data_IF_779610471655
#
_entry.id   IF_779610471655
#
_cell.length_a   1.000
_cell.length_b   1.000
_cell.length_c   1.000
_cell.angle_alpha   90.00
_cell.angle_beta   90.00
_cell.angle_gamma   90.00
#
_symmetry.space_group_name_H-M   'P 1'
#
loop_
_entity.id
_entity.type
_entity.pdbx_description
1 polymer ?
#
# COMPACT_ATOMS: atom_id res chain seq x y z
N UNK A 1 1.00 8.51 17.68
CA UNK A 1 0.38 8.21 16.37
C UNK A 1 -0.94 7.58 16.39
N UNK A 2 -1.65 8.76 14.96
CA UNK A 2 -2.82 8.16 14.83
C UNK A 2 -3.28 7.21 14.67
N UNK A 3 -4.14 6.42 15.23
CA UNK A 3 -4.95 5.28 14.85
C UNK A 3 -6.33 5.46 14.06
N UNK A 4 -5.87 4.16 13.70
CA UNK A 4 -7.20 4.06 12.11
C UNK A 4 -8.50 3.72 13.13
N UNK A 5 -9.43 3.93 12.60
CA UNK A 5 -10.90 3.97 12.30
C UNK A 5 -11.27 2.32 12.15
N UNK A 6 -12.17 2.08 13.29
CA UNK A 6 -12.62 0.25 13.31
C UNK A 6 -13.64 0.16 11.90
N UNK A 7 -12.39 -0.01 10.82
CA UNK A 7 -13.08 -0.63 8.80
C UNK A 7 -12.51 -2.13 9.13
N UNK A 8 -13.17 -3.19 8.61
CA UNK A 8 -13.02 -4.52 8.59
C UNK A 8 -12.22 -4.54 7.54
N UNK A 9 -10.77 -5.30 6.63
CA UNK A 9 -10.14 -5.50 5.58
C UNK A 9 -10.93 -7.17 5.63
N UNK A 10 -11.83 -6.83 4.36
CA UNK A 10 -12.67 -8.55 3.86
C UNK A 10 -12.05 -8.69 2.23
N UNK A 11 -11.33 -9.78 2.32
CA UNK A 11 -10.82 -10.30 1.08
C UNK A 11 -12.43 -11.36 0.44
N UNK A 12 -12.33 -10.90 -1.45
CA UNK A 12 -12.93 -11.97 -2.01
C UNK A 12 -12.80 -12.79 -2.85
N UNK A 13 -13.64 -14.08 -2.47
CA UNK A 13 -13.63 -15.10 -3.45
C UNK A 13 -14.10 -14.91 -4.91
N UNK A 14 -12.75 -14.53 -6.06
CA UNK A 14 -13.20 -14.02 -7.20
C UNK A 14 -12.53 -14.24 -8.19
N UNK A 15 -12.06 -13.81 -9.49
CA UNK A 15 -11.80 -14.31 -10.94
C UNK A 15 -11.01 -12.54 -10.64
N UNK A 16 -9.68 -12.34 -11.40
CA UNK A 16 -8.90 -10.85 -11.54
C UNK A 16 -10.16 -9.67 -11.65
N UNK A 17 -10.27 -8.69 -11.12
CA UNK A 17 -11.18 -7.84 -11.04
C UNK A 17 -10.84 -6.97 -12.51
N UNK A 18 -11.69 -6.99 -13.68
CA UNK A 18 -11.55 -5.90 -14.93
C UNK A 18 -12.47 -4.57 -15.29
N UNK A 19 -12.69 -3.70 -14.71
CA UNK A 19 -13.67 -2.54 -14.75
C UNK A 19 -14.64 -2.30 -13.62
N UNK A 20 -15.83 -1.55 -13.88
CA UNK A 20 -16.48 -0.53 -12.88
C UNK A 20 -16.70 -1.91 -12.22
N UNK A 21 -16.75 -1.62 -10.15
CA UNK A 21 -17.04 -2.21 -9.23
C UNK A 21 -16.10 -3.61 -9.08
N UNK A 22 -15.35 -3.58 -8.06
CA UNK A 22 -14.57 -4.19 -6.90
C UNK A 22 -16.09 -4.51 -6.14
N UNK A 23 -16.80 -5.33 -6.03
CA UNK A 23 -18.14 -5.80 -5.44
C UNK A 23 -18.12 -7.24 -4.89
N UNK A 24 -18.60 -6.86 -3.32
CA UNK A 24 -18.74 -7.75 -2.28
C UNK A 24 -19.31 -9.17 -2.59
N UNK A 25 -18.70 -10.22 -1.63
CA UNK A 25 -19.35 -11.34 -1.21
C UNK A 25 -19.26 -12.11 -0.01
N UNK A 26 -20.70 -12.11 0.55
CA UNK A 26 -20.59 -12.58 2.44
C UNK A 26 -20.23 -13.70 2.93
N UNK A 27 -19.87 -14.47 2.19
CA UNK A 27 -20.10 -16.20 2.03
C UNK A 27 -19.15 -16.87 2.16
N UNK A 28 -17.81 -15.86 2.79
CA UNK A 28 -16.26 -16.81 3.59
C UNK A 28 -15.49 -15.94 4.28
N UNK A 29 -15.78 -15.82 5.42
CA UNK A 29 -15.32 -14.67 6.29
C UNK A 29 -13.77 -15.13 6.70
N UNK A 30 -12.97 -16.19 6.16
CA UNK A 30 -11.99 -16.90 6.43
C UNK A 30 -11.09 -16.81 5.40
N UNK A 31 -10.29 -16.56 4.49
CA UNK A 31 -10.40 -16.65 2.99
C UNK A 31 -8.11 -16.50 3.11
N UNK A 32 -7.69 -17.16 3.72
CA UNK A 32 -6.27 -17.32 3.99
C UNK A 32 -6.03 -18.81 4.93
N UNK A 33 -5.36 -19.43 4.94
CA UNK A 33 -5.62 -20.89 5.40
C UNK A 33 -5.01 -20.18 6.96
N UNK A 34 -5.48 -20.24 7.85
CA UNK A 34 -4.85 -20.08 9.21
C UNK A 34 -5.21 -18.62 9.70
N UNK A 35 -5.35 -19.11 10.89
CA UNK A 35 -5.33 -17.75 11.74
C UNK A 35 -3.97 -17.31 11.81
N UNK A 36 -3.64 -16.17 11.19
CA UNK A 36 -2.01 -16.08 11.26
C UNK A 36 -1.20 -16.54 10.56
N UNK A 37 -1.47 -17.10 9.93
CA UNK A 37 -0.60 -17.49 8.09
C UNK A 37 -1.57 -17.02 7.19
N UNK A 38 -2.22 -16.24 6.73
CA UNK A 38 -2.66 -15.23 5.73
C UNK A 38 -1.70 -14.58 5.51
N UNK A 39 -1.11 -13.64 6.69
CA UNK A 39 0.32 -12.02 6.28
C UNK A 39 1.62 -13.43 6.14
N UNK A 40 1.73 -14.55 6.52
CA UNK A 40 2.80 -15.31 5.91
C UNK A 40 2.67 -15.37 3.90
N UNK A 41 1.33 -15.94 4.06
CA UNK A 41 1.30 -16.09 2.77
C UNK A 41 1.04 -15.12 1.54
N UNK A 42 0.42 -13.77 2.01
CA UNK A 42 0.67 -12.91 1.40
C UNK A 42 1.96 -12.27 0.91
N UNK A 43 2.94 -12.29 2.25
CA UNK A 43 4.10 -12.09 2.30
C UNK A 43 5.17 -12.66 1.25
N UNK A 44 5.33 -13.90 1.62
CA UNK A 44 5.91 -14.88 1.06
C UNK A 44 5.77 -14.88 -0.62
N UNK A 45 4.35 -14.80 -1.24
CA UNK A 45 3.63 -14.36 -2.33
C UNK A 45 4.92 -13.27 -3.48
N UNK A 46 4.89 -12.05 -2.23
CA UNK A 46 5.31 -11.23 -2.62
C UNK A 46 7.37 -11.33 -2.51
N UNK A 47 7.25 -12.11 -1.81
CA UNK A 47 9.41 -12.50 -1.80
C UNK A 47 9.54 -12.27 -2.95
N UNK A 48 9.73 -13.00 -3.74
CA UNK A 48 9.98 -13.24 -5.64
C UNK A 48 10.53 -11.27 -5.99
N UNK A 49 9.24 -10.79 -5.80
CA UNK A 49 9.25 -9.45 -6.52
C UNK A 49 9.93 -8.78 -5.65
N UNK A 50 9.97 -8.63 -4.28
CA UNK A 50 10.59 -7.81 -3.27
C UNK A 50 12.03 -7.91 -3.83
N UNK A 51 12.55 -9.04 -4.15
CA UNK A 51 13.85 -9.50 -4.27
C UNK A 51 14.42 -8.96 -5.22
N UNK A 52 13.72 -8.47 -6.14
CA UNK A 52 14.19 -8.36 -7.33
C UNK A 52 13.97 -7.16 -8.36
N UNK A 53 12.84 -5.94 -7.51
CA UNK A 53 11.89 -5.18 -8.04
C UNK A 53 12.96 -3.74 -7.80
N UNK A 54 14.33 -3.49 -7.57
CA UNK A 54 14.81 -2.35 -7.28
C UNK A 54 15.67 -2.53 -8.73
N UNK A 55 15.61 -3.39 -9.59
CA UNK A 55 16.18 -3.52 -10.87
C UNK A 55 15.61 -2.90 -12.05
N UNK A 56 14.55 -2.53 -11.87
CA UNK A 56 13.70 -1.76 -12.53
C UNK A 56 14.31 -0.33 -12.71
N UNK A 57 14.75 -0.04 -11.61
CA UNK A 57 15.63 1.47 -11.52
C UNK A 57 17.16 1.44 -11.55
N UNK A 58 17.45 0.16 -11.86
CA UNK A 58 19.02 -0.12 -12.27
C UNK A 58 19.95 -0.05 -11.04
N UNK A 59 19.49 -0.07 -9.72
CA UNK A 59 19.83 0.01 -8.51
C UNK A 59 20.17 -1.46 -7.90
N UNK A 60 20.67 -1.57 -7.11
CA UNK A 60 21.07 -2.98 -6.03
C UNK A 60 19.35 -3.33 -5.47
N UNK A 61 19.21 -4.97 -5.75
CA UNK A 61 18.17 -5.54 -4.97
C UNK A 61 18.40 -5.46 -3.95
N UNK A 62 17.09 -5.81 -2.84
CA UNK A 62 17.14 -6.10 -1.51
C UNK A 62 17.77 -7.26 -1.29
N UNK A 63 18.68 -7.07 0.18
CA UNK A 63 18.98 -8.34 1.02
C UNK A 63 17.76 -8.63 1.31
N UNK A 64 18.43 -10.47 1.70
CA UNK A 64 17.26 -11.08 3.00
C UNK A 64 17.00 -10.61 4.29
N UNK A 65 17.76 -9.55 4.53
CA UNK A 65 18.05 -8.89 5.86
C UNK A 65 17.25 -7.58 5.40
N UNK A 66 17.54 -6.77 4.46
CA UNK A 66 16.33 -5.58 4.10
C UNK A 66 14.80 -6.24 3.47
N UNK A 67 14.98 -7.60 2.84
CA UNK A 67 13.46 -7.84 3.38
C UNK A 67 12.66 -8.10 4.69
N UNK A 68 13.56 -8.35 5.69
CA UNK A 68 13.26 -9.02 7.21
C UNK A 68 12.89 -7.64 7.81
N UNK A 69 13.61 -6.26 7.47
CA UNK A 69 13.46 -5.27 7.85
C UNK A 69 11.85 -4.55 7.68
N UNK A 70 11.65 -4.59 6.06
CA UNK A 70 10.44 -4.81 5.74
C UNK A 70 9.14 -5.38 6.44
N UNK A 71 9.18 -6.85 6.83
CA UNK A 71 8.27 -7.52 7.40
C UNK A 71 8.16 -6.67 9.07
N UNK A 72 9.27 -6.47 9.61
CA UNK A 72 9.25 -6.20 11.02
C UNK A 72 8.43 -4.52 11.19
N UNK A 73 8.66 -3.69 10.18
CA UNK A 73 8.35 -2.21 10.40
C UNK A 73 6.89 -2.52 9.94
N UNK A 74 6.25 -3.23 9.15
CA UNK A 74 5.14 -3.40 8.32
C UNK A 74 3.89 -3.55 9.66
N UNK A 75 4.54 -4.80 10.09
CA UNK A 75 3.94 -5.40 12.07
C UNK A 75 4.23 -4.40 13.18
N UNK A 76 5.04 -3.84 13.24
CA UNK A 76 5.37 -2.79 13.96
C UNK A 76 4.11 -1.73 13.90
N UNK A 77 3.99 -0.99 12.92
CA UNK A 77 3.01 0.31 12.40
C UNK A 77 1.66 -0.23 12.21
N UNK A 78 1.69 -1.56 11.56
CA UNK A 78 0.25 -2.46 11.77
C UNK A 78 -0.09 -2.61 13.72
N UNK A 79 0.10 -2.67 14.43
CA UNK A 79 0.34 -2.55 15.14
C UNK A 79 -0.61 -1.31 16.08
N UNK A 80 0.78 -0.58 15.64
CA UNK A 80 0.36 0.92 16.18
C UNK A 80 -0.31 1.64 15.69
N UNK A 81 -0.99 1.47 14.68
CA UNK A 81 -1.92 2.81 14.22
C UNK A 81 -3.34 1.65 14.04
N UNK A 82 -2.69 0.25 14.07
CA UNK A 82 -3.77 -0.41 13.99
C UNK A 82 -4.62 -0.65 11.68
N UNK A 83 -3.34 -0.09 11.21
CA UNK A 83 -4.00 -0.22 9.79
C UNK A 83 -3.80 -2.08 9.60
N UNK A 84 -4.45 -2.26 8.70
CA UNK A 84 -4.18 -3.84 8.68
C UNK A 84 -2.78 -4.11 7.49
N UNK A 85 -2.40 -4.74 8.17
CA UNK A 85 -0.63 -4.88 7.63
C UNK A 85 -0.71 -5.59 6.00
N UNK A 86 -2.07 -6.29 5.45
CA UNK A 86 -1.60 -6.91 4.02
C UNK A 86 -2.27 -5.52 3.22
N UNK A 87 -2.99 -4.57 3.97
CA UNK A 87 -3.21 -3.36 3.06
C UNK A 87 -1.92 -2.54 2.87
N UNK A 88 -1.19 -2.37 4.40
CA UNK A 88 -0.09 -2.16 4.29
C UNK A 88 1.33 -2.64 3.20
N UNK A 89 0.94 -3.56 2.86
CA UNK A 89 1.92 -4.20 2.13
C UNK A 89 1.35 -4.49 1.02
N UNK A 90 0.33 -4.25 0.65
CA UNK A 90 -0.54 -3.96 -0.74
C UNK A 90 -0.24 -2.54 -1.64
N UNK A 91 -0.19 -1.25 -0.70
CA UNK A 91 0.02 -0.13 -0.88
C UNK A 91 1.16 -0.02 -1.46
N UNK A 92 2.48 -0.55 -0.81
CA UNK A 92 4.18 -0.97 -0.80
C UNK A 92 4.31 -1.23 -2.15
N UNK A 93 3.74 -2.45 -2.38
CA UNK A 93 3.72 -3.57 -3.57
C UNK A 93 3.36 -2.11 -4.67
N UNK A 94 2.02 -1.44 -4.63
CA UNK A 94 1.88 -1.16 -5.59
C UNK A 94 2.48 0.13 -5.68
N UNK A 95 3.29 1.11 -4.82
CA UNK A 95 4.09 2.55 -5.15
C UNK A 95 6.07 1.60 -5.67
N UNK A 96 6.53 0.83 -4.89
CA UNK A 96 7.49 0.73 -4.76
C UNK A 96 7.77 -1.11 -5.26
N UNK A 97 7.01 -1.65 -5.23
CA UNK A 97 7.38 -3.32 -5.43
C UNK A 97 7.86 -3.68 -4.40
N UNK A 98 8.66 -3.01 -3.39
CA UNK A 98 9.19 -3.26 -2.19
C UNK A 98 10.47 -3.00 -2.18
N UNK A 99 10.84 -1.95 -3.09
CA UNK A 99 12.06 -1.84 -3.38
C UNK A 99 12.64 -0.21 -2.75
N UNK A 100 13.51 -1.09 -1.72
CA UNK A 100 13.99 -0.35 -0.06
C UNK A 100 14.70 1.29 -0.81
N UNK A 101 15.37 1.21 -2.01
CA UNK A 101 16.12 2.20 -3.41
C UNK A 101 15.10 2.68 -4.30
N UNK A 102 13.68 2.71 -4.20
CA UNK A 102 12.75 3.23 -5.23
C UNK A 102 13.54 5.08 -5.02
N UNK A 103 13.21 5.54 -6.40
CA UNK A 103 13.43 6.79 -6.70
C UNK A 103 12.48 7.44 -6.22
N UNK A 104 12.56 8.64 -5.15
CA UNK A 104 11.85 9.77 -4.68
C UNK A 104 11.12 10.12 -5.87
N UNK A 105 9.51 10.42 -6.11
CA UNK A 105 8.76 11.27 -7.31
C UNK A 105 8.38 12.39 -6.52
N UNK A 106 8.68 13.81 -7.15
CA UNK A 106 8.33 15.16 -6.95
C UNK A 106 7.71 15.61 -8.07
N UNK A 107 6.31 16.05 -8.08
CA UNK A 107 5.15 16.96 -8.65
C UNK A 107 4.74 17.98 -7.91
N UNK A 108 5.74 18.97 -6.99
CA UNK A 108 5.30 20.10 -6.25
C UNK A 108 5.15 19.05 -4.73
N UNK A 109 5.20 18.25 -4.80
CA UNK A 109 5.12 17.46 -3.38
C UNK A 109 6.31 16.08 -3.23
N UNK A 110 7.29 16.19 -2.76
CA UNK A 110 8.39 15.39 -2.66
C UNK A 110 7.85 14.05 -2.08
N UNK A 111 7.74 12.79 -2.65
CA UNK A 111 6.71 11.63 -2.17
C UNK A 111 8.39 9.98 -2.40
N UNK A 112 8.91 10.05 -1.12
CA UNK A 112 10.08 9.40 -0.74
C UNK A 112 9.67 7.97 -0.70
N UNK A 113 10.77 6.83 -0.69
CA UNK A 113 10.89 5.93 0.00
C UNK A 113 9.59 5.02 -0.42
N UNK A 114 8.98 3.72 0.66
CA UNK A 114 9.22 2.02 -0.04
C UNK A 114 7.65 2.65 -0.17
N UNK A 115 6.81 3.17 0.61
CA UNK A 115 5.20 4.09 0.24
C UNK A 115 4.84 5.30 -0.45
N UNK A 116 5.96 5.91 -1.48
CA UNK A 116 5.81 7.14 -1.76
C UNK A 116 5.07 7.85 -1.08
N UNK A 117 5.77 8.40 0.77
CA UNK A 117 4.87 8.90 1.53
C UNK A 117 5.03 10.40 1.44
N UNK A 118 4.05 11.09 1.67
CA UNK A 118 3.98 12.78 1.67
C UNK A 118 5.17 13.36 2.49
N UNK A 119 5.83 13.78 1.97
CA UNK A 119 7.40 14.26 2.05
C UNK A 119 8.36 13.76 3.68
N UNK A 120 8.15 12.37 3.12
CA UNK A 120 8.91 11.56 3.56
C UNK A 120 9.67 11.87 4.46
N UNK A 121 10.69 11.58 6.11
CA UNK A 121 11.95 11.94 6.19
C UNK A 121 12.84 10.90 5.78
N UNK A 122 12.77 9.77 5.69
CA UNK A 122 13.63 8.96 5.05
C UNK A 122 13.67 8.57 3.17
N UNK A 123 14.95 7.82 3.17
CA UNK A 123 15.32 7.53 1.68
C UNK A 123 16.07 6.94 1.67
N UNK A 124 16.70 5.57 0.42
CA UNK A 124 17.71 5.29 0.37
C UNK A 124 18.19 5.53 -1.18
N UNK A 125 17.77 6.54 -1.71
CA UNK A 125 17.93 6.68 -3.22
C UNK A 125 17.59 8.04 -3.56
N UNK A 126 18.20 9.03 -3.08
CA UNK A 126 17.66 10.93 -3.13
C UNK A 126 19.02 11.49 -3.53
N UNK A 127 19.78 11.60 -2.76
CA UNK A 127 21.63 11.60 -2.75
C UNK A 127 22.38 10.95 -3.05
N UNK A 128 21.99 9.58 -4.07
CA UNK A 128 22.92 8.38 -4.02
C UNK A 128 22.25 7.93 -3.50
N UNK A 129 22.50 6.48 -4.16
CA UNK A 129 22.07 5.39 -3.01
C UNK A 129 23.06 4.36 -2.56
N UNK A 130 22.15 4.26 -1.08
CA UNK A 130 22.66 3.71 0.17
C UNK A 130 22.33 1.69 -0.26
N UNK A 131 23.33 1.68 0.19
CA UNK A 131 23.59 0.01 0.07
C UNK A 131 24.14 -0.63 1.48
N UNK A 132 24.14 -1.21 2.30
CA UNK A 132 22.79 -1.85 2.51
C UNK A 132 22.04 -0.32 3.11
N UNK A 133 20.59 -0.77 2.86
CA UNK A 133 19.46 0.43 3.54
C UNK A 133 19.52 0.12 4.70
N UNK A 134 19.66 1.01 5.47
CA UNK A 134 19.96 0.69 7.01
C UNK A 134 18.09 0.69 7.28
N UNK A 135 18.29 -0.68 8.53
CA UNK A 135 17.10 -0.68 9.04
C UNK A 135 16.04 0.47 9.52
N UNK A 136 16.69 1.17 10.22
CA UNK A 136 15.86 2.58 10.69
C UNK A 136 15.78 3.09 9.50
N UNK A 137 16.22 3.65 8.43
CA UNK A 137 15.59 4.14 7.38
C UNK A 137 14.19 3.40 6.81
N UNK A 138 14.65 1.99 6.42
CA UNK A 138 13.21 1.21 6.24
C UNK A 138 12.04 1.10 7.35
N UNK A 139 12.37 1.40 8.39
CA UNK A 139 11.38 1.66 9.71
C UNK A 139 10.48 3.05 9.59
N UNK A 140 11.52 3.42 9.28
CA UNK A 140 11.24 5.15 9.00
C UNK A 140 10.12 5.35 7.91
N UNK A 141 10.43 4.64 6.14
CA UNK A 141 9.76 5.00 5.18
C UNK A 141 8.07 4.09 5.39
N UNK A 142 8.33 2.91 6.33
CA UNK A 142 7.07 2.56 6.64
C UNK A 142 5.87 3.68 7.39
N UNK A 143 6.93 3.74 8.31
CA UNK A 143 6.33 4.46 9.29
C UNK A 143 5.70 6.17 8.78
N UNK A 144 6.42 6.42 8.04
CA UNK A 144 6.09 7.65 7.29
C UNK A 144 4.77 7.58 6.55
N UNK A 145 4.59 6.14 5.39
CA UNK A 145 3.29 6.26 4.80
C UNK A 145 2.20 5.42 5.80
N UNK A 146 2.51 4.97 6.71
CA UNK A 146 1.30 4.56 7.31
C UNK A 146 0.66 5.27 8.69
N UNK A 147 1.59 6.27 9.11
CA UNK A 147 0.89 6.93 10.27
C UNK A 147 0.96 8.40 9.84
N UNK A 148 1.64 8.75 8.33
CA UNK A 148 1.76 10.29 7.49
C UNK A 148 2.80 10.74 8.42
N UNK A 149 2.90 12.25 7.73
CA UNK A 149 3.93 12.66 7.90
C UNK A 149 3.28 14.28 8.71
N UNK A 150 4.38 15.28 8.89
CA UNK A 150 3.85 16.45 9.36
C UNK A 150 3.19 17.06 7.79
N UNK A 151 3.44 16.89 6.81
CA UNK A 151 3.05 17.50 5.60
C UNK A 151 1.85 17.12 5.37
N UNK A 152 2.13 15.50 4.80
CA UNK A 152 0.53 14.92 4.65
C UNK A 152 0.11 13.58 5.00
N UNK A 153 -0.83 12.88 4.81
CA UNK A 153 -1.64 12.42 5.46
C UNK A 153 -0.76 10.73 5.21
N UNK A 154 -0.77 9.75 6.25
CA UNK A 154 -0.56 8.51 6.46
C UNK A 154 -2.18 7.58 6.18
N UNK A 155 -1.47 6.08 5.79
CA UNK A 155 -3.20 5.22 5.60
C UNK A 155 -3.92 5.66 6.64
N UNK A 156 -3.53 5.23 7.83
CA UNK A 156 -4.31 5.30 8.68
C UNK A 156 -5.14 6.34 9.14
N UNK A 157 -4.66 8.09 8.16
CA UNK A 157 -5.67 8.98 8.09
C UNK A 157 -6.40 9.11 7.16
N UNK A 158 -6.18 8.57 5.87
CA UNK A 158 -7.06 8.10 4.49
C UNK A 158 -7.94 7.29 4.91
N UNK A 159 -7.45 6.05 6.11
CA UNK A 159 -9.20 5.64 6.00
C UNK A 159 -9.69 6.47 7.18
N UNK A 160 -9.64 7.07 8.19
CA UNK A 160 -10.26 7.50 9.29
C UNK A 160 -11.09 8.82 8.17
N UNK A 161 -10.70 9.65 7.31
CA UNK A 161 -11.26 10.15 6.55
C UNK A 161 -12.52 9.15 5.83
N UNK A 162 -11.80 8.24 5.00
CA UNK A 162 -13.21 7.06 4.39
C UNK A 162 -14.23 7.21 5.39
N UNK A 163 -13.89 6.86 6.66
CA UNK A 163 -15.18 6.26 7.78
C UNK A 163 -15.66 7.69 7.87
N UNK A 164 -14.91 8.65 7.63
CA UNK A 164 -15.40 10.04 8.76
C UNK A 164 -16.87 10.67 7.46
N UNK A 165 -15.85 10.78 6.54
CA UNK A 165 -16.90 11.54 5.16
C UNK A 165 -17.74 10.47 4.66
N UNK A 166 -17.88 9.00 4.40
CA UNK A 166 -18.22 8.10 3.93
C UNK A 166 -18.64 7.08 4.68
N UNK A 167 -18.63 6.97 6.03
CA UNK A 167 -19.26 6.25 7.12
C UNK A 167 -19.18 4.56 6.25
N UNK A 168 -18.30 4.82 5.78
CA UNK A 168 -18.16 3.45 5.76
C UNK A 168 -17.20 2.86 6.86
N UNK A 169 -17.56 0.74 7.15
CA UNK A 169 -17.34 -0.05 8.07
C UNK A 169 -16.51 -0.87 7.60
N UNK A 170 -16.29 -1.51 6.73
CA UNK A 170 -16.21 -2.39 5.63
C UNK A 170 -14.82 -1.88 4.80
N UNK A 171 -14.60 -3.01 4.03
CA UNK A 171 -13.51 -3.13 2.63
C UNK A 171 -13.66 -1.91 2.17
N UNK A 172 -14.88 -1.05 1.75
CA UNK A 172 -14.96 0.26 1.41
C UNK A 172 -14.14 1.13 1.78
N UNK A 173 -13.91 1.35 2.79
CA UNK A 173 -13.16 2.10 3.66
C UNK A 173 -11.91 2.32 3.23
N UNK A 174 -10.93 1.03 2.72
CA UNK A 174 -9.94 0.50 2.65
C UNK A 174 -9.52 1.40 0.89
N UNK A 175 -10.51 0.85 0.18
CA UNK A 175 -10.76 1.06 -1.24
C UNK A 175 -10.37 3.03 -1.14
N UNK A 176 -11.27 3.15 -0.61
CA UNK A 176 -11.76 4.85 -0.49
C UNK A 176 -10.42 5.51 0.15
N UNK A 177 -9.56 4.90 1.02
CA UNK A 177 -8.45 5.29 2.03
C UNK A 177 -7.65 5.06 0.21
N UNK A 178 -7.42 3.82 -0.07
CA UNK A 178 -6.27 3.73 -1.52
C UNK A 178 -6.22 5.09 -2.33
N UNK A 179 -7.66 5.09 -3.02
CA UNK A 179 -7.63 6.57 -3.59
C UNK A 179 -7.34 7.61 -3.20
N UNK A 180 -7.58 7.73 -1.82
CA UNK A 180 -7.38 8.95 -1.10
C UNK A 180 -5.46 9.19 -0.90
N UNK A 181 -4.98 8.02 -0.65
CA UNK A 181 -3.60 7.77 -0.86
C UNK A 181 -2.85 8.29 -1.93
N UNK A 182 -3.61 7.97 -3.27
CA UNK A 182 -3.00 8.05 -4.76
C UNK A 182 -3.36 9.33 -5.01
N UNK A 183 -4.20 10.61 -4.73
CA UNK A 183 -4.88 11.69 -5.11
C UNK A 183 -5.25 12.45 -4.39
N UNK A 184 -5.17 12.50 -3.25
CA UNK A 184 -5.59 13.27 -2.19
C UNK A 184 -7.30 13.41 -1.61
N UNK A 185 -8.01 12.77 -2.66
CA UNK A 185 -9.14 12.89 -2.35
C UNK A 185 -10.35 11.62 -2.90
N UNK A 186 -11.23 11.76 -2.89
CA UNK A 186 -12.31 10.86 -3.82
C UNK A 186 -13.29 11.65 -4.26
N UNK A 187 -13.61 11.61 -5.68
CA UNK A 187 -14.68 12.05 -6.91
C UNK A 187 -15.89 12.21 -5.63
N UNK A 188 -16.85 13.41 -5.92
CA UNK A 188 -17.78 13.67 -5.93
C UNK A 188 -18.88 12.37 -6.17
N UNK A 189 -18.97 11.92 -7.34
CA UNK A 189 -19.47 10.89 -7.80
C UNK A 189 -19.69 9.68 -6.96
N UNK A 190 -18.06 9.54 -6.62
CA UNK A 190 -18.22 8.37 -5.36
C UNK A 190 -17.12 7.15 -6.14
N UNK A 191 -17.35 7.28 -7.36
CA UNK A 191 -16.21 6.57 -8.32
C UNK A 191 -14.71 7.09 -7.72
N UNK A 192 -14.27 5.70 -7.89
CA UNK A 192 -12.25 5.53 -7.34
C UNK A 192 -11.65 5.43 -8.56
N UNK A 193 -12.32 5.59 -9.75
CA UNK A 193 -11.74 5.29 -10.91
C UNK A 193 -11.63 7.37 -12.00
N UNK A 194 -12.56 7.96 -11.05
CA UNK A 194 -12.48 9.15 -11.46
C UNK A 194 -11.32 9.94 -10.97
N UNK A 195 -10.65 11.34 -11.29
CA UNK A 195 -9.98 11.95 -10.59
C UNK A 195 -8.86 12.12 -11.43
N UNK A 196 -8.05 12.71 -10.60
CA UNK A 196 -6.45 12.66 -10.95
C UNK A 196 -5.56 11.01 -10.49
N UNK A 197 -4.33 11.30 -10.64
CA UNK A 197 -3.54 10.63 -10.17
C UNK A 197 -4.11 8.92 -11.32
N UNK A 198 -3.34 7.89 -10.92
CA UNK A 198 -4.12 6.54 -11.33
C UNK A 198 -5.09 6.09 -11.14
N UNK A 199 -5.65 5.66 -12.34
CA UNK A 199 -7.59 5.65 -12.21
C UNK A 199 -7.53 4.39 -11.71
N UNK A 200 -6.89 3.38 -12.23
CA UNK A 200 -7.27 1.92 -11.35
C UNK A 200 -6.81 1.70 -10.16
N UNK A 201 -6.07 2.39 -9.16
CA UNK A 201 -5.06 2.56 -8.11
C UNK A 201 -6.40 1.27 -6.92
N UNK A 202 -7.16 1.86 -6.90
CA UNK A 202 -8.24 0.86 -5.95
C UNK A 202 -8.02 -0.09 -6.05
N UNK A 203 -8.84 -0.39 -7.86
CA UNK A 203 -9.03 -2.08 -7.76
C UNK A 203 -7.70 -2.52 -7.90
N UNK A 204 -6.41 -2.32 -8.51
CA UNK A 204 -5.12 -3.19 -8.18
C UNK A 204 -4.75 -3.32 -6.93
N UNK A 205 -5.04 -2.71 -5.77
CA UNK A 205 -5.04 -2.83 -4.13
C UNK A 205 -6.05 -3.92 -4.12
N UNK A 206 -7.47 -3.86 -5.17
CA UNK A 206 -8.56 -4.95 -4.14
C UNK A 206 -7.87 -5.95 -5.00
N UNK A 207 -7.23 -5.95 -6.40
CA UNK A 207 -6.49 -7.42 -7.04
C UNK A 207 -5.77 -7.44 -5.91
N UNK A 208 -4.49 -6.88 -5.79
CA UNK A 208 -3.46 -7.26 -4.76
C UNK A 208 -4.22 -8.23 -3.36
N UNK A 209 -5.24 -7.56 -2.62
CA UNK A 209 -5.68 -8.39 -1.36
C UNK A 209 -6.81 -9.71 -1.34
N UNK A 210 -6.95 -9.96 -2.39
CA UNK A 210 -7.51 -11.33 -3.45
C UNK A 210 -6.46 -12.23 -4.08
N UNK A 211 -5.48 -12.53 -3.49
CA UNK A 211 -4.37 -12.78 -3.70
C UNK A 211 -3.24 -12.70 -5.21
N UNK A 212 -3.93 -12.10 -5.90
CA UNK A 212 -3.30 -11.41 -7.41
C UNK A 212 -2.13 -11.23 -7.37
N UNK A 213 -1.19 -11.19 -7.01
CA UNK A 213 -0.12 -10.36 -6.12
C UNK A 213 0.93 -10.21 -7.81
N UNK A 214 0.67 -11.25 -8.87
CA UNK A 214 1.46 -11.18 -9.86
C UNK A 214 0.30 -10.46 -11.30
N UNK A 215 -0.64 -9.90 -10.74
CA UNK A 215 -1.74 -9.90 -11.75
C UNK A 215 -0.75 -8.07 -12.58
N UNK A 216 -0.88 -8.34 -13.91
CA UNK A 216 -0.67 -6.59 -14.37
C UNK A 216 -1.66 -5.57 -13.69
N UNK A 217 -0.56 -4.62 -13.61
CA UNK A 217 -1.37 -3.66 -12.71
C UNK A 217 -1.76 -2.05 -13.89
N UNK A 218 -2.65 -1.40 -13.69
CA UNK A 218 -2.80 -0.28 -15.12
C UNK A 218 -4.16 -0.76 -15.20
N UNK A 219 -4.92 0.03 -16.10
CA UNK A 219 -6.47 0.22 -16.85
C UNK A 219 -6.25 0.91 -18.12
N UNK A 220 -6.55 0.26 -19.12
CA UNK A 220 -6.74 0.95 -20.74
C UNK A 220 -7.55 2.32 -20.63
N UNK A 221 -6.48 2.96 -19.74
CA UNK A 221 -6.96 4.68 -19.89
C UNK A 221 -7.71 5.21 -20.93
N UNK A 222 -9.29 5.37 -20.91
CA UNK A 222 -9.54 6.07 -22.28
C UNK A 222 -9.47 7.31 -21.90
N UNK A 223 -8.56 8.03 -22.58
CA UNK A 223 -8.50 9.69 -23.07
C UNK A 223 -9.71 10.49 -23.10
#
# INVERSE_FOLDING_TARGET
>A
MPTAGKANLQVRAGGKVSGSLATYNYANVEDGIGAGSDKYIMFDNYNPTMFTSCAQWSVPNNSGEEVGDIWNAIQQFSGETGVDHRFILAIMMQESGGCVRVPGTDNGVRNPGLLQDHDGAATCNEDGVTTPCPQEAITQMIRDGVAGTAAGDGLAQCINKAVEQFHDEDARAYYRAARNYNSGSVADSGILEEGIATHCYASDIANRLTGWVNADHGCSEIQ
#
